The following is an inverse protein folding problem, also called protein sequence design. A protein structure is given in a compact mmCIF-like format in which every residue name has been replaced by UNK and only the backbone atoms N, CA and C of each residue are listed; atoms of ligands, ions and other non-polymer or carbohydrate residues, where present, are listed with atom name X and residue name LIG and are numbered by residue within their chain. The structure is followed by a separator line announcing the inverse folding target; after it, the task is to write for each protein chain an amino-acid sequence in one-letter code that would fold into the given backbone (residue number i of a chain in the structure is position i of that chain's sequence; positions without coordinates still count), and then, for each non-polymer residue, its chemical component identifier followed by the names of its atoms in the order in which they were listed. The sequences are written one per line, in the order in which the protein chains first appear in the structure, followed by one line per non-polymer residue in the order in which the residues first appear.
data_IF_652580414044
#
_entry.id   IF_652580414044
#
_cell.length_a   1.000
_cell.length_b   1.000
_cell.length_c   1.000
_cell.angle_alpha   90.00
_cell.angle_beta   90.00
_cell.angle_gamma   90.00
#
_symmetry.space_group_name_H-M   'P 1'
#
loop_
_entity.id
_entity.type
_entity.pdbx_description
1 polymer ?
#
# COMPACT_ATOMS: atom_id res chain seq x y z
N UNK A 1 15.81 0.66 -2.87
CA UNK A 1 14.45 0.65 -2.77
C UNK A 1 14.20 0.67 -1.22
N UNK A 2 15.15 0.11 -0.32
CA UNK A 2 14.92 0.04 1.02
C UNK A 2 14.93 1.35 1.61
N UNK A 3 15.73 2.35 1.30
CA UNK A 3 16.41 3.25 1.70
C UNK A 3 15.46 4.75 1.57
N UNK A 4 14.63 4.47 -0.34
CA UNK A 4 13.75 5.17 -0.56
C UNK A 4 12.33 5.30 0.21
N UNK A 5 11.94 3.95 0.18
CA UNK A 5 10.97 3.74 0.70
C UNK A 5 11.09 3.81 2.72
N UNK A 6 12.04 3.79 3.24
CA UNK A 6 12.39 4.01 4.35
C UNK A 6 12.11 5.78 4.63
N UNK A 7 12.55 6.92 3.45
CA UNK A 7 12.76 8.25 3.27
C UNK A 7 10.84 8.52 3.14
N UNK A 8 10.07 7.09 2.88
CA UNK A 8 8.65 7.91 2.89
C UNK A 8 8.14 8.10 4.27
N UNK A 9 8.32 6.80 4.84
CA UNK A 9 7.75 6.13 5.95
C UNK A 9 8.41 6.97 7.54
N UNK A 10 9.64 7.12 7.59
CA UNK A 10 10.69 7.91 8.33
C UNK A 10 9.76 9.11 9.56
N UNK A 11 9.22 10.06 8.24
CA UNK A 11 9.07 11.06 8.46
C UNK A 11 7.60 11.16 9.48
N UNK A 12 6.21 9.84 9.18
CA UNK A 12 5.04 9.75 10.22
C UNK A 12 5.77 9.13 11.33
N UNK A 13 6.74 9.25 11.65
CA UNK A 13 7.09 8.70 13.47
C UNK A 13 7.14 9.73 14.09
N UNK A 14 7.69 10.84 13.30
CA UNK A 14 7.74 12.50 14.06
C UNK A 14 6.62 12.90 14.12
N UNK A 15 5.40 12.84 13.68
CA UNK A 15 3.89 13.07 13.80
C UNK A 15 3.53 13.30 15.45
N UNK A 16 2.97 14.77 15.61
CA UNK A 16 3.42 14.97 17.16
C UNK A 16 1.62 14.56 17.93
N UNK A 17 1.18 14.02 18.73
CA UNK A 17 -0.30 14.78 19.55
C UNK A 17 -0.54 12.96 19.59
N UNK A 18 -1.62 12.63 20.01
CA UNK A 18 -2.47 11.19 19.96
C UNK A 18 -2.41 10.38 18.76
N UNK A 19 -2.32 11.24 17.43
CA UNK A 19 -2.60 10.21 15.92
C UNK A 19 -1.08 9.86 16.01
N UNK A 20 0.26 11.03 15.95
CA UNK A 20 1.60 10.85 15.91
C UNK A 20 1.95 9.50 16.43
N UNK A 21 1.48 8.67 17.81
CA UNK A 21 1.55 7.55 18.30
C UNK A 21 1.54 6.42 17.83
N UNK A 22 -0.35 6.54 17.04
CA UNK A 22 -0.89 5.01 16.35
C UNK A 22 0.26 5.39 14.67
N UNK A 23 0.77 6.26 14.35
CA UNK A 23 1.26 6.37 13.06
C UNK A 23 3.25 6.05 13.81
N UNK A 24 3.63 6.30 14.32
CA UNK A 24 4.67 5.89 14.66
C UNK A 24 4.72 4.23 15.09
N UNK A 25 3.58 3.12 15.59
CA UNK A 25 3.66 2.08 15.43
C UNK A 25 3.67 1.59 13.87
N UNK A 26 3.20 2.36 13.32
CA UNK A 26 3.09 1.58 11.89
C UNK A 26 4.30 1.60 11.28
N UNK A 27 5.13 2.95 11.04
CA UNK A 27 5.93 3.38 10.35
C UNK A 27 7.64 3.03 11.10
N UNK A 28 7.54 2.24 12.20
CA UNK A 28 8.69 1.69 13.19
C UNK A 28 8.59 0.35 12.35
N UNK A 29 7.75 -0.04 12.96
CA UNK A 29 7.05 -1.54 12.53
C UNK A 29 7.49 -2.01 10.43
N UNK A 30 7.16 -1.25 9.80
CA UNK A 30 7.83 -1.10 8.24
C UNK A 30 8.80 -1.20 8.22
N UNK A 31 9.54 -0.09 8.46
CA UNK A 31 10.76 0.33 8.41
C UNK A 31 11.70 -0.77 9.11
N UNK A 32 10.86 -1.55 9.72
CA UNK A 32 11.84 -2.57 10.39
C UNK A 32 12.06 -3.65 9.69
N UNK A 33 10.65 -4.42 9.24
CA UNK A 33 10.03 -5.60 8.45
C UNK A 33 10.66 -5.39 7.33
N UNK A 34 11.17 -4.04 6.50
CA UNK A 34 11.56 -3.91 5.33
C UNK A 34 13.41 -3.71 5.38
N UNK A 35 13.98 -3.18 6.15
CA UNK A 35 15.53 -3.81 6.27
C UNK A 35 15.46 -5.42 6.44
N UNK A 36 15.07 -5.57 7.74
CA UNK A 36 14.93 -7.40 7.58
C UNK A 36 14.80 -7.81 6.14
N UNK A 37 13.96 -7.57 5.55
CA UNK A 37 13.36 -7.78 4.44
C UNK A 37 14.54 -7.40 3.35
N UNK A 38 15.47 -6.63 3.36
CA UNK A 38 16.85 -6.23 2.33
C UNK A 38 17.83 -7.28 2.69
N UNK A 39 18.35 -7.60 4.43
CA UNK A 39 19.07 -8.24 4.64
C UNK A 39 18.50 -9.59 4.41
N UNK A 40 17.88 -10.51 3.99
CA UNK A 40 17.57 -11.83 3.86
C UNK A 40 17.25 -11.49 2.23
N UNK A 41 16.75 -10.65 1.40
CA UNK A 41 17.37 -10.58 0.09
C UNK A 41 18.31 -10.44 -0.30
N UNK A 42 19.62 -10.00 0.60
CA UNK A 42 20.96 -10.07 -0.16
C UNK A 42 21.58 -11.01 0.54
N UNK A 43 21.44 -11.91 1.25
CA UNK A 43 22.22 -13.00 2.02
C UNK A 43 21.60 -14.33 1.79
N UNK A 44 20.08 -14.58 2.65
CA UNK A 44 19.31 -15.68 1.96
C UNK A 44 18.86 -16.27 0.77
N UNK A 45 18.24 -15.35 -0.16
CA UNK A 45 17.63 -15.20 -1.51
C UNK A 45 18.65 -15.57 -2.37
N UNK A 46 20.35 -15.05 -2.33
CA UNK A 46 21.39 -15.71 -3.16
C UNK A 46 22.10 -17.09 -2.80
N UNK A 47 21.82 -17.47 -1.62
CA UNK A 47 22.16 -18.54 -0.93
C UNK A 47 20.91 -20.02 -1.22
N UNK A 48 20.00 -19.43 -1.32
CA UNK A 48 18.67 -20.41 -1.80
C UNK A 48 18.30 -20.51 -3.41
N UNK A 49 18.90 -19.06 -4.08
CA UNK A 49 18.84 -19.50 -4.84
C UNK A 49 19.85 -20.23 -5.75
N UNK A 50 20.98 -19.84 -5.22
CA UNK A 50 22.56 -21.20 -6.20
C UNK A 50 22.12 -22.41 -5.59
N UNK A 51 21.68 -22.95 -4.65
CA UNK A 51 21.66 -24.21 -3.63
C UNK A 51 20.24 -25.09 -4.64
N UNK A 52 18.93 -24.27 -4.18
CA UNK A 52 18.38 -25.12 -4.87
C UNK A 52 17.60 -24.90 -6.02
N UNK A 53 18.04 -23.94 -7.05
CA UNK A 53 17.64 -23.80 -8.20
C UNK A 53 18.45 -24.47 -9.35
N UNK A 54 17.31 -25.42 -9.76
CA UNK A 54 18.02 -26.40 -11.14
C UNK A 54 18.11 -25.59 -12.18
N UNK A 55 19.20 -26.03 -13.10
CA UNK A 55 18.74 -25.16 -14.68
C UNK A 55 18.16 -26.10 -15.59
N UNK A 56 16.65 -25.56 -15.93
CA UNK A 56 16.12 -26.34 -16.76
C UNK A 56 15.66 -25.92 -17.83
N UNK A 57 15.90 -26.21 -19.02
CA UNK A 57 15.75 -25.72 -20.40
C UNK A 57 13.90 -25.49 -20.28
N UNK A 58 13.84 -24.22 -21.02
CA UNK A 58 12.51 -23.66 -21.06
C UNK A 58 11.74 -24.56 -22.09
N UNK A 59 10.22 -24.94 -21.50
CA UNK A 59 9.22 -25.48 -21.96
C UNK A 59 8.94 -24.88 -22.87
N UNK A 60 8.85 -26.12 -24.18
CA UNK A 60 8.46 -25.56 -25.60
C UNK A 60 6.99 -26.33 -25.70
N UNK A 61 6.43 -27.49 -25.64
CA UNK A 61 5.37 -27.65 -25.70
C UNK A 61 4.14 -27.97 -24.63
N UNK A 62 2.99 -28.11 -24.64
CA UNK A 62 2.44 -27.71 -23.70
C UNK A 62 1.73 -27.05 -23.12
N UNK A 63 1.40 -26.75 -22.34
CA UNK A 63 0.37 -25.48 -21.62
C UNK A 63 1.37 -24.59 -21.26
N UNK A 64 2.63 -24.92 -20.44
CA UNK A 64 3.63 -24.26 -19.87
C UNK A 64 4.40 -23.22 -21.37
N UNK A 65 4.45 -23.99 -22.72
CA UNK A 65 4.91 -23.62 -23.94
C UNK A 65 3.71 -22.67 -24.33
N UNK A 66 2.79 -22.61 -24.63
CA UNK A 66 1.63 -21.63 -24.91
C UNK A 66 1.56 -20.88 -24.01
N UNK A 67 1.86 -20.99 -22.33
CA UNK A 67 2.18 -19.97 -21.65
C UNK A 67 3.21 -18.96 -22.06
N UNK A 68 4.52 -19.38 -22.58
CA UNK A 68 6.04 -18.81 -22.93
C UNK A 68 5.53 -18.43 -24.02
N UNK A 69 4.62 -18.73 -25.05
CA UNK A 69 4.29 -17.69 -26.41
C UNK A 69 3.50 -16.67 -26.33
N UNK A 70 2.08 -16.96 -24.95
CA UNK A 70 1.49 -15.91 -24.57
C UNK A 70 1.93 -14.92 -24.26
N UNK A 71 2.95 -14.69 -23.34
CA UNK A 71 3.70 -13.89 -22.34
C UNK A 71 4.46 -13.22 -23.35
N UNK A 72 5.37 -14.02 -24.06
CA UNK A 72 6.50 -13.54 -25.44
C UNK A 72 5.37 -12.16 -26.04
N UNK A 73 4.14 -12.86 -26.76
CA UNK A 73 3.40 -11.97 -27.42
C UNK A 73 2.98 -10.91 -26.56
N UNK A 74 2.65 -10.70 -25.45
CA UNK A 74 2.36 -9.87 -24.47
C UNK A 74 3.55 -9.01 -24.11
N UNK A 75 4.46 -9.13 -24.46
CA UNK A 75 5.77 -8.37 -23.76
C UNK A 75 5.85 -7.58 -25.16
N UNK A 76 5.92 -8.44 -26.24
CA UNK A 76 6.17 -7.32 -27.71
C UNK A 76 5.00 -6.42 -27.58
N UNK A 77 3.72 -6.94 -27.91
CA UNK A 77 2.78 -5.82 -27.50
C UNK A 77 3.12 -4.91 -26.52
N UNK A 78 3.39 -4.80 -25.25
CA UNK A 78 3.87 -4.02 -24.37
C UNK A 78 4.59 -2.90 -24.50
N UNK A 79 5.86 -3.75 -25.04
CA UNK A 79 7.30 -2.71 -25.63
C UNK A 79 6.90 -1.77 -27.01
N UNK A 80 6.20 -2.21 -28.12
CA UNK A 80 5.59 -1.46 -28.47
C UNK A 80 4.55 -0.21 -28.43
N UNK A 81 3.87 -0.70 -26.92
CA UNK A 81 3.00 0.23 -26.34
C UNK A 81 3.75 1.34 -25.85
N UNK A 82 4.49 0.88 -25.22
CA UNK A 82 5.48 1.99 -24.57
C UNK A 82 6.11 2.86 -25.07
N UNK A 83 6.68 2.05 -26.55
CA UNK A 83 7.16 3.18 -27.65
C UNK A 83 6.25 4.34 -28.33
N UNK A 84 5.03 3.51 -28.33
CA UNK A 84 3.82 4.40 -29.07
C UNK A 84 3.62 5.98 -27.98
N UNK A 85 3.33 5.60 -26.72
CA UNK A 85 3.60 6.68 -25.93
C UNK A 85 4.50 7.39 -25.37
N UNK A 86 5.69 6.72 -25.68
CA UNK A 86 7.20 7.81 -25.70
C UNK A 86 6.88 8.89 -26.99
N UNK A 87 6.33 8.03 -28.22
CA UNK A 87 6.48 9.25 -29.81
C UNK A 87 5.35 10.06 -29.02
N UNK A 88 4.33 9.94 -28.02
CA UNK A 88 3.26 11.04 -28.04
C UNK A 88 3.64 11.86 -26.84
N UNK A 89 4.75 11.83 -26.49
CA UNK A 89 5.07 12.44 -24.90
C UNK A 89 4.27 13.60 -24.05
N UNK A 90 4.10 14.54 -25.17
CA UNK A 90 2.81 15.35 -24.91
C UNK A 90 1.30 15.39 -24.81
N UNK A 91 0.84 14.62 -25.63
CA UNK A 91 -0.39 13.62 -24.93
C UNK A 91 -0.40 13.08 -23.90
N UNK A 92 0.87 12.53 -23.57
CA UNK A 92 0.70 11.58 -22.46
C UNK A 92 0.79 12.22 -21.54
N UNK A 93 1.53 13.32 -21.18
CA UNK A 93 1.91 14.55 -20.06
C UNK A 93 0.54 14.97 -19.94
N UNK A 94 -0.45 15.38 -20.67
CA UNK A 94 -1.66 16.40 -20.46
C UNK A 94 -2.37 14.99 -19.86
N UNK A 95 -2.80 13.82 -20.48
CA UNK A 95 -3.37 12.89 -19.59
C UNK A 95 -2.64 12.32 -18.15
N UNK A 96 -1.45 12.21 -17.85
CA UNK A 96 -0.68 12.50 -16.73
C UNK A 96 -1.28 13.34 -15.64
N UNK A 97 -1.38 14.77 -16.11
CA UNK A 97 -1.62 15.96 -15.45
C UNK A 97 -3.47 15.95 -15.05
N UNK A 98 -4.58 15.42 -15.82
CA UNK A 98 -6.14 15.04 -15.66
C UNK A 98 -5.52 13.76 -14.69
N UNK A 99 -5.01 13.09 -14.57
CA UNK A 99 -5.35 12.35 -13.75
C UNK A 99 -4.81 12.66 -12.32
N UNK A 100 -4.07 12.95 -12.30
CA UNK A 100 -3.00 13.65 -11.00
C UNK A 100 -4.09 14.68 -10.46
N UNK A 101 -4.39 15.86 -11.33
CA UNK A 101 -5.69 16.62 -10.97
C UNK A 101 -6.98 15.77 -10.49
N UNK A 102 -7.13 14.54 -11.29
CA UNK A 102 -8.29 13.91 -10.98
C UNK A 102 -8.28 13.60 -9.05
N UNK A 103 -6.90 12.90 -9.22
CA UNK A 103 -6.65 12.45 -7.64
C UNK A 103 -6.67 13.50 -6.80
N UNK A 104 -5.97 15.03 -7.03
CA UNK A 104 -6.25 15.92 -6.38
C UNK A 104 -7.35 16.77 -6.01
N UNK A 105 -8.64 16.55 -6.73
CA UNK A 105 -9.86 16.31 -6.55
C UNK A 105 -10.43 15.24 -5.61
N UNK A 106 -10.35 14.41 -6.08
CA UNK A 106 -10.97 13.26 -4.90
C UNK A 106 -10.25 13.34 -3.64
N UNK A 107 -9.18 13.48 -3.27
CA UNK A 107 -8.52 13.94 -1.70
C UNK A 107 -9.28 14.66 -1.40
N UNK A 108 -9.67 15.88 -1.84
CA UNK A 108 -10.60 17.07 -1.46
C UNK A 108 -12.29 16.35 -0.96
N UNK A 109 -12.49 16.05 -1.87
CA UNK A 109 -13.90 15.38 -1.36
C UNK A 109 -13.54 14.57 -0.51
N UNK A 110 -12.93 13.90 -0.06
CA UNK A 110 -12.78 12.66 0.65
C UNK A 110 -13.18 12.95 2.02
N UNK A 111 -14.16 12.62 2.83
CA UNK A 111 -14.51 12.91 4.18
C UNK A 111 -13.15 12.16 5.19
N UNK A 112 -12.31 12.72 6.24
CA UNK A 112 -11.43 12.26 6.93
C UNK A 112 -12.52 11.84 8.01
N UNK A 113 -11.61 10.49 8.25
CA UNK A 113 -11.68 9.92 9.78
C UNK A 113 -10.95 9.55 10.34
N UNK A 114 -11.01 9.41 11.54
CA UNK A 114 -9.69 9.02 12.26
C UNK A 114 -8.97 7.44 12.32
N UNK A 115 -10.01 7.08 12.94
CA UNK A 115 -10.45 5.35 13.29
C UNK A 115 -11.50 4.69 13.17
N UNK A 116 -12.34 3.78 12.42
CA UNK A 116 -13.76 3.49 12.22
C UNK A 116 -13.84 3.01 13.37
N UNK A 117 -14.98 3.26 14.02
CA UNK A 117 -16.20 3.16 15.66
C UNK A 117 -16.31 1.06 15.27
N UNK A 118 -15.93 0.44 16.03
CA UNK A 118 -15.73 -0.69 15.83
C UNK A 118 -16.94 -1.29 16.93
N UNK A 119 -17.62 -1.91 16.68
CA UNK A 119 -18.97 -2.91 17.90
C UNK A 119 -17.59 -3.81 18.99
N UNK A 120 -17.84 -2.86 20.09
CA UNK A 120 -16.96 -3.44 21.30
C UNK A 120 -18.07 -4.16 21.79
N UNK A 121 -19.06 -4.89 21.68
CA UNK A 121 -19.52 -5.53 22.45
C UNK A 121 -20.43 -4.81 23.67
N UNK A 122 -20.29 -3.20 23.94
CA UNK A 122 -20.47 -2.72 25.47
C UNK A 122 -21.11 -1.76 24.41
N UNK A 123 -22.27 -0.81 25.09
CA UNK A 123 -23.49 0.29 24.71
C UNK A 123 -23.53 0.90 25.94
N UNK A 124 -22.95 1.89 26.14
CA UNK A 124 -23.15 2.78 27.13
C UNK A 124 -24.40 4.32 26.87
N UNK A 125 -25.16 3.92 28.36
CA UNK A 125 -26.53 4.76 27.96
C UNK A 125 -26.26 5.89 28.93
N UNK A 126 -26.47 7.21 28.84
CA UNK A 126 -26.38 8.19 29.52
C UNK A 126 -27.70 8.76 29.78
N UNK A 127 -28.46 8.46 31.00
CA UNK A 127 -29.48 9.19 31.34
C UNK A 127 -29.27 10.76 31.91
N UNK A 128 -29.76 12.01 31.43
CA UNK A 128 -29.95 13.40 32.37
C UNK A 128 -30.92 13.80 32.73
N UNK A 129 -30.94 14.19 33.66
CA UNK A 129 -32.46 14.46 34.53
C UNK A 129 -31.98 16.16 34.85
N UNK A 130 -33.05 16.59 34.69
CA UNK A 130 -33.16 18.42 35.23
C UNK A 130 -33.03 18.74 36.50
N UNK A 131 -32.06 19.23 37.02
CA UNK A 131 -31.84 20.10 38.08
C UNK A 131 -33.01 19.89 39.36
N UNK A 132 -32.72 18.92 40.64
CA UNK A 132 -33.78 18.75 41.12
C UNK A 132 -34.56 17.48 41.13
N UNK A 133 -34.09 16.58 40.44
CA UNK A 133 -34.97 15.05 39.93
C UNK A 133 -34.00 14.72 41.62
N UNK A 134 -34.97 13.63 41.48
CA UNK A 134 -35.06 12.72 43.03
C UNK A 134 -33.64 11.24 41.95
N UNK A 135 -33.51 10.50 43.19
CA UNK A 135 -32.90 9.61 42.88
C UNK A 135 -33.48 8.40 42.26
N UNK A 136 -34.93 8.36 42.61
CA UNK A 136 -36.11 7.66 42.40
C UNK A 136 -36.64 8.00 41.05
N UNK A 137 -36.34 9.23 40.31
CA UNK A 137 -36.85 9.49 38.76
C UNK A 137 -35.54 9.15 38.21
N UNK A 138 -34.24 9.12 38.50
CA UNK A 138 -33.24 8.84 38.24
C UNK A 138 -33.57 6.88 37.41
N UNK A 139 -33.75 6.11 38.73
CA UNK A 139 -33.84 4.91 38.66
C UNK A 139 -34.96 3.80 37.61
#
# INVERSE_FOLDING_TARGET
IALVLSAVFLPMAFFGGSTGVIYRQFSITIISAMLLSVVVALTLTPALCGSVLQHVPPHKKGFFGAFNRFYRRTEDKYQRGVIYVLRRAARTMGLYVVLGGGMALMMWKLPGSFLPTEDQGEIMVQYTLPAGATAARTA
#
